data_IF_873886466645
#
_entry.id   IF_873886466645
#
_cell.length_a   1.000
_cell.length_b   1.000
_cell.length_c   1.000
_cell.angle_alpha   90.00
_cell.angle_beta   90.00
_cell.angle_gamma   90.00
#
_symmetry.space_group_name_H-M   'P 1'
#
loop_
_entity.id
_entity.type
_entity.pdbx_description
1 polymer ?
#
# COMPACT_ATOMS: atom_id res chain seq x y z
N UNK A 1 9.69 25.35 -0.48
CA UNK A 1 9.17 23.57 -0.67
C UNK A 1 8.90 23.19 0.84
N UNK A 2 7.60 22.92 0.91
CA UNK A 2 6.90 22.72 2.17
C UNK A 2 7.43 21.30 1.88
N UNK A 3 7.84 20.89 3.34
CA UNK A 3 8.74 19.44 3.97
C UNK A 3 7.73 18.54 3.85
N UNK A 4 7.73 17.49 2.54
CA UNK A 4 6.55 16.25 3.16
C UNK A 4 6.25 15.59 4.13
N UNK A 5 4.79 15.17 4.67
CA UNK A 5 5.33 15.31 6.23
C UNK A 5 5.68 13.72 6.44
N UNK A 6 5.23 12.57 5.80
CA UNK A 6 5.45 11.27 6.06
C UNK A 6 5.56 10.55 4.63
N UNK A 7 6.74 9.38 5.14
CA UNK A 7 6.78 8.54 4.09
C UNK A 7 5.59 7.33 3.84
N UNK A 8 5.16 6.85 2.88
CA UNK A 8 3.98 6.42 2.24
C UNK A 8 4.63 4.98 1.22
N UNK A 9 4.40 4.08 1.81
CA UNK A 9 4.08 2.79 0.68
C UNK A 9 3.13 2.77 0.22
N UNK A 10 2.78 2.85 -1.17
CA UNK A 10 1.31 2.65 -1.90
C UNK A 10 1.50 1.26 -3.21
N UNK A 11 0.46 0.92 -2.58
CA UNK A 11 -0.14 -0.10 -3.71
C UNK A 11 -0.55 0.23 -4.57
N UNK A 12 -0.98 -0.61 -5.80
CA UNK A 12 -1.43 -0.39 -7.13
C UNK A 12 -2.80 0.29 -6.90
N UNK A 13 -4.07 -0.65 -6.26
CA UNK A 13 -5.20 -0.02 -5.53
C UNK A 13 -5.37 1.54 -5.65
N UNK A 14 -4.46 2.05 -4.49
CA UNK A 14 -4.43 3.27 -4.15
C UNK A 14 -4.23 3.96 -5.39
N UNK A 15 -3.09 3.86 -5.76
CA UNK A 15 -2.78 4.60 -7.21
C UNK A 15 -4.00 4.74 -8.14
N UNK A 16 -4.88 3.76 -8.02
CA UNK A 16 -5.72 3.38 -9.58
C UNK A 16 -6.82 4.44 -8.69
N UNK A 17 -6.93 3.96 -7.42
CA UNK A 17 -8.19 4.67 -6.79
C UNK A 17 -8.04 6.05 -6.56
N UNK A 18 -6.98 6.81 -6.56
CA UNK A 18 -6.59 8.33 -6.00
C UNK A 18 -6.61 8.56 -7.44
N UNK A 19 -6.65 8.26 -8.95
CA UNK A 19 -7.00 8.52 -9.91
C UNK A 19 -8.06 8.74 -10.31
N UNK A 20 -9.14 8.10 -9.94
CA UNK A 20 -10.29 7.64 -10.42
C UNK A 20 -11.43 8.96 -9.72
N UNK A 21 -10.62 8.94 -8.16
CA UNK A 21 -11.36 10.14 -7.68
C UNK A 21 -10.70 11.17 -7.03
N UNK A 22 -9.41 11.34 -8.29
CA UNK A 22 -9.19 12.70 -7.69
C UNK A 22 -8.31 13.25 -6.93
N UNK A 23 -8.15 12.58 -5.94
CA UNK A 23 -6.87 12.78 -5.08
C UNK A 23 -5.62 12.45 -4.87
N UNK A 24 -5.21 12.09 -5.93
CA UNK A 24 -4.00 11.47 -6.33
C UNK A 24 -2.39 12.85 -6.02
N UNK A 25 -3.13 13.89 -6.69
CA UNK A 25 -1.91 15.13 -6.69
C UNK A 25 -1.98 15.28 -5.17
N UNK A 26 -3.23 15.58 -4.35
CA UNK A 26 -3.20 15.92 -3.30
C UNK A 26 -2.00 14.84 -1.90
N UNK A 27 -2.53 13.38 -2.23
CA UNK A 27 -1.14 12.77 -1.86
C UNK A 27 -0.24 12.97 -2.17
N UNK A 28 0.11 13.09 -3.34
CA UNK A 28 1.46 13.14 -4.08
C UNK A 28 2.34 14.91 -3.30
N UNK A 29 1.10 15.90 -3.04
CA UNK A 29 1.62 16.74 -2.37
C UNK A 29 1.75 16.95 -0.71
N UNK A 30 0.90 15.92 -0.33
CA UNK A 30 1.22 16.12 1.15
C UNK A 30 2.52 15.22 1.72
N UNK A 31 2.72 14.18 1.05
CA UNK A 31 3.49 12.14 1.44
C UNK A 31 4.55 12.40 0.30
N UNK A 32 5.34 12.08 0.73
CA UNK A 32 6.49 11.10 0.15
C UNK A 32 5.88 10.09 -0.83
N UNK A 33 5.96 9.79 -1.56
CA UNK A 33 4.88 8.56 -1.91
C UNK A 33 6.08 7.22 -2.61
N UNK A 34 6.59 6.18 -2.06
CA UNK A 34 6.91 5.38 -2.88
C UNK A 34 6.17 4.26 -3.12
N UNK A 35 6.33 3.98 -4.40
CA UNK A 35 5.72 2.63 -5.33
C UNK A 35 6.82 1.71 -5.70
N UNK A 36 6.29 0.07 -5.36
CA UNK A 36 7.47 -1.01 -5.38
C UNK A 36 7.56 -0.99 -6.93
N UNK A 37 8.33 -1.33 -7.31
CA UNK A 37 9.38 -1.97 -9.06
C UNK A 37 7.90 -2.36 -9.74
N UNK A 38 7.66 -3.39 -8.85
CA UNK A 38 6.49 -4.51 -9.58
C UNK A 38 4.99 -3.72 -10.03
N UNK A 39 4.86 -2.91 -9.40
CA UNK A 39 4.20 -2.10 -9.06
C UNK A 39 3.97 -0.81 -10.35
N UNK A 40 5.08 -0.57 -10.06
CA UNK A 40 5.47 0.81 -11.44
C UNK A 40 5.50 0.05 -12.86
N UNK A 41 6.19 -1.19 -12.66
CA UNK A 41 6.83 -1.74 -13.94
C UNK A 41 5.81 -2.86 -14.40
N UNK A 42 4.52 -3.35 -13.76
CA UNK A 42 3.79 -4.23 -14.21
C UNK A 42 2.40 -3.71 -14.51
N UNK A 43 1.70 -3.46 -13.33
CA UNK A 43 -0.01 -3.42 -12.68
C UNK A 43 -0.03 -2.36 -12.87
N UNK A 44 -0.20 -0.91 -12.72
CA UNK A 44 -0.40 0.09 -12.96
C UNK A 44 -0.33 0.94 -14.59
N UNK A 45 -0.22 0.08 -15.34
CA UNK A 45 -0.16 0.22 -16.89
C UNK A 45 -1.29 -0.54 -17.24
N UNK A 46 -2.03 -1.64 -16.53
CA UNK A 46 -3.43 -2.18 -17.25
C UNK A 46 -4.79 -2.30 -16.74
N UNK A 47 -4.60 -0.78 -15.97
CA UNK A 47 -6.55 -0.73 -14.83
C UNK A 47 -6.92 -0.21 -16.04
N UNK A 48 -8.41 -0.67 -16.14
CA UNK A 48 -9.10 -0.22 -16.93
C UNK A 48 -10.55 0.84 -15.89
N UNK A 49 -10.65 2.14 -16.53
CA UNK A 49 -11.70 2.83 -15.55
C UNK A 49 -12.53 2.94 -16.93
N UNK A 50 -13.86 2.22 -16.31
CA UNK A 50 -14.86 2.65 -16.87
C UNK A 50 -15.43 2.17 -18.59
N UNK A 51 -14.43 1.11 -18.99
CA UNK A 51 -14.69 0.14 -20.00
C UNK A 51 -13.18 0.70 -20.82
N UNK A 52 -12.45 1.75 -20.29
CA UNK A 52 -11.32 2.87 -21.29
C UNK A 52 -10.13 1.88 -20.64
N UNK A 53 -9.34 1.41 -21.21
CA UNK A 53 -7.64 1.47 -21.00
C UNK A 53 -7.10 2.92 -20.79
N UNK A 54 -6.65 3.39 -19.61
CA UNK A 54 -5.88 4.23 -19.60
C UNK A 54 -4.86 4.33 -19.27
N UNK A 55 -3.31 4.41 -19.60
CA UNK A 55 -2.40 4.38 -19.78
C UNK A 55 -1.83 5.07 -18.53
N UNK A 56 -1.90 5.05 -17.22
CA UNK A 56 -1.17 6.05 -16.85
C UNK A 56 0.39 5.64 -17.34
N UNK A 57 1.24 6.58 -17.36
CA UNK A 57 2.80 7.00 -17.21
C UNK A 57 3.75 7.07 -16.33
N UNK A 58 3.69 5.90 -15.33
CA UNK A 58 4.04 5.98 -14.00
C UNK A 58 5.60 6.53 -13.84
N UNK A 59 6.30 6.24 -15.48
CA UNK A 59 7.61 7.06 -15.60
C UNK A 59 7.95 8.11 -15.65
N UNK A 60 7.32 9.31 -16.04
CA UNK A 60 6.82 10.62 -15.66
C UNK A 60 6.94 10.87 -14.28
N UNK A 61 5.97 10.02 -13.48
CA UNK A 61 5.85 10.56 -12.05
C UNK A 61 7.45 10.76 -11.39
N UNK A 62 7.94 9.39 -11.68
CA UNK A 62 9.29 9.01 -11.30
C UNK A 62 10.53 10.04 -11.54
N UNK A 63 10.51 10.49 -13.09
CA UNK A 63 11.23 11.27 -13.30
C UNK A 63 11.18 12.82 -13.04
N UNK A 64 9.72 13.23 -12.49
CA UNK A 64 9.57 14.51 -11.85
C UNK A 64 9.49 14.30 -10.33
N UNK A 65 10.03 13.46 -9.85
CA UNK A 65 10.18 13.37 -8.41
C UNK A 65 9.08 13.33 -7.74
N UNK A 66 7.72 12.89 -8.23
CA UNK A 66 6.23 13.05 -7.49
C UNK A 66 6.47 11.63 -6.80
N UNK A 67 7.02 10.60 -7.45
CA UNK A 67 6.93 9.11 -6.83
C UNK A 67 8.44 8.96 -6.40
N UNK A 68 8.75 8.04 -5.68
CA UNK A 68 9.85 6.90 -5.49
C UNK A 68 9.91 5.61 -5.72
N UNK A 69 10.61 5.72 -6.53
CA UNK A 69 10.89 3.37 -7.25
C UNK A 69 11.79 2.83 -6.44
N UNK A 70 11.07 2.24 -5.46
CA UNK A 70 11.79 1.26 -4.11
C UNK A 70 11.19 -0.30 -4.89
N UNK A 71 12.78 -0.71 -4.52
CA UNK A 71 12.40 -2.20 -4.83
C UNK A 71 12.96 -2.99 -3.25
N UNK A 72 12.50 -4.26 -3.81
CA UNK A 72 12.96 -5.33 -2.10
C UNK A 72 13.98 -6.19 -2.78
N UNK A 73 14.69 -6.74 -2.15
CA UNK A 73 16.00 -7.66 -2.33
C UNK A 73 15.66 -8.80 -1.93
N UNK A 74 16.09 -9.54 -2.03
CA UNK A 74 16.48 -11.03 -1.62
C UNK A 74 15.54 -11.53 -0.15
N UNK A 75 16.63 -10.66 0.56
CA UNK A 75 17.10 -10.78 2.07
C UNK A 75 15.69 -10.07 2.12
N UNK A 76 15.21 -9.31 2.13
CA UNK A 76 13.33 -8.59 2.36
C UNK A 76 12.49 -9.82 2.05
N UNK A 77 12.08 -10.43 1.38
CA UNK A 77 11.36 -11.46 0.93
C UNK A 77 12.05 -13.02 1.67
N UNK A 78 13.06 -12.96 2.34
CA UNK A 78 13.35 -14.20 2.84
C UNK A 78 12.45 -14.19 4.32
N UNK A 79 12.55 -12.37 5.03
CA UNK A 79 11.71 -12.76 6.54
C UNK A 79 10.46 -13.00 6.21
N UNK A 80 9.78 -12.52 5.15
CA UNK A 80 8.31 -13.38 4.88
C UNK A 80 8.32 -14.48 5.02
N UNK A 81 9.24 -15.06 3.69
CA UNK A 81 9.03 -16.79 3.75
C UNK A 81 9.13 -17.49 4.57
N UNK A 82 10.08 -16.75 6.05
CA UNK A 82 10.39 -17.69 7.40
C UNK A 82 9.01 -17.32 8.26
N UNK A 83 8.40 -16.39 8.41
CA UNK A 83 7.31 -15.88 9.04
C UNK A 83 6.05 -15.96 8.76
N UNK A 84 5.45 -16.19 7.30
CA UNK A 84 4.51 -16.72 6.83
C UNK A 84 3.91 -17.72 6.24
N UNK A 85 2.76 -18.67 5.99
CA UNK A 85 2.67 -19.71 5.18
C UNK A 85 2.86 -19.41 4.40
N UNK A 86 2.95 -20.32 3.26
CA UNK A 86 2.78 -20.61 1.89
C UNK A 86 1.54 -20.34 1.72
N UNK A 87 0.48 -20.99 1.84
CA UNK A 87 -1.16 -20.22 1.59
C UNK A 87 -1.34 -19.16 2.07
N UNK A 88 -0.95 -18.65 2.68
CA UNK A 88 -0.96 -17.28 2.93
C UNK A 88 -0.17 -15.86 1.90
N UNK A 89 1.14 -16.25 1.81
CA UNK A 89 1.74 -15.96 0.82
C UNK A 89 1.15 -15.48 -0.81
N UNK A 90 0.61 -16.94 -1.19
CA UNK A 90 -0.24 -17.44 -2.45
C UNK A 90 -1.14 -16.13 -2.41
N UNK A 91 -1.90 -15.97 -1.27
CA UNK A 91 -3.31 -15.26 -1.10
C UNK A 91 -2.67 -13.40 -1.35
N UNK A 92 -1.62 -13.78 -1.45
CA UNK A 92 -1.37 -11.72 -2.02
C UNK A 92 -0.64 -12.06 -3.21
N UNK A 93 -0.86 -10.58 -3.96
CA UNK A 93 0.09 -10.17 -5.42
C UNK A 93 1.31 -9.83 -5.45
N UNK A 94 2.10 -9.80 -6.32
CA UNK A 94 3.15 -9.32 -6.85
C UNK A 94 3.70 -8.17 -6.11
N UNK A 95 2.64 -7.02 -6.31
CA UNK A 95 2.90 -5.58 -5.27
C UNK A 95 2.92 -5.77 -3.77
N UNK A 96 1.91 -6.77 -3.59
CA UNK A 96 1.69 -6.60 -2.02
C UNK A 96 2.65 -6.93 -1.42
N UNK A 97 3.05 -8.43 -2.24
CA UNK A 97 4.37 -8.74 -1.28
C UNK A 97 5.84 -8.34 -1.62
N UNK A 98 5.85 -7.43 -2.61
CA UNK A 98 7.33 -6.78 -2.54
C UNK A 98 6.94 -5.48 -1.76
N UNK A 99 5.49 -4.73 -1.70
CA UNK A 99 5.44 -4.12 -0.29
C UNK A 99 5.77 -4.18 1.08
N UNK A 100 5.62 -6.04 1.45
CA UNK A 100 5.66 -6.28 2.99
C UNK A 100 6.88 -6.74 2.89
N UNK A 101 7.46 -7.06 1.76
CA UNK A 101 8.99 -7.34 1.79
C UNK A 101 10.02 -5.95 2.33
N UNK A 102 9.50 -4.85 1.28
CA UNK A 102 10.17 -3.53 1.52
C UNK A 102 9.95 -3.15 2.81
N UNK A 103 9.01 -3.74 4.04
CA UNK A 103 8.17 -3.04 5.09
C UNK A 103 9.26 -3.76 5.78
N UNK A 104 9.65 -4.77 6.00
CA UNK A 104 10.60 -6.01 7.10
C UNK A 104 11.96 -5.01 6.80
N UNK A 105 12.55 -4.84 5.62
CA UNK A 105 13.63 -4.10 5.87
C UNK A 105 13.69 -2.71 6.95
N UNK A 106 15.42 -2.51 7.11
CA UNK A 106 15.53 -2.04 8.11
C UNK A 106 15.42 -0.36 7.20
N UNK A 107 15.99 -0.85 5.70
CA UNK A 107 16.31 0.52 5.08
C UNK A 107 14.47 1.49 4.59
N UNK A 108 13.55 1.19 5.20
CA UNK A 108 12.09 1.55 5.23
C UNK A 108 11.46 1.45 6.29
N UNK A 109 11.94 1.62 7.35
CA UNK A 109 11.41 1.15 8.99
C UNK A 109 10.51 2.75 8.81
N UNK A 110 10.87 3.78 7.84
CA UNK A 110 9.76 5.01 8.39
C UNK A 110 9.08 5.02 7.56
N UNK A 111 8.16 4.11 6.48
CA UNK A 111 7.34 3.98 5.64
C UNK A 111 6.12 3.59 6.38
N UNK A 112 5.04 3.59 5.76
CA UNK A 112 3.67 3.27 6.40
C UNK A 112 3.19 2.58 4.99
N UNK A 113 2.41 1.49 5.03
CA UNK A 113 1.74 0.78 3.71
C UNK A 113 0.52 1.32 3.96
N UNK A 114 0.35 2.01 2.65
CA UNK A 114 -1.53 2.07 2.42
C UNK A 114 -1.70 1.27 1.36
N UNK A 115 -3.17 0.01 1.18
CA UNK A 115 -3.73 -0.73 0.52
C UNK A 115 -5.50 -0.64 0.88
N UNK A 116 -6.08 -0.97 -0.27
CA UNK A 116 -7.51 -1.33 0.19
C UNK A 116 -7.99 -2.88 -0.18
N UNK A 117 -6.60 -3.55 -0.39
CA UNK A 117 -7.00 -5.29 -0.22
C UNK A 117 -6.99 -5.88 0.69
N UNK A 118 -7.73 -6.60 0.93
CA UNK A 118 -7.95 -7.15 2.46
C UNK A 118 -6.81 -8.37 2.74
N UNK A 119 -6.40 -9.14 1.83
CA UNK A 119 -5.39 -9.96 2.28
C UNK A 119 -3.69 -9.54 2.65
N UNK A 120 -3.50 -8.21 1.80
CA UNK A 120 -2.51 -7.39 2.43
C UNK A 120 -2.72 -6.37 3.90
N UNK A 121 -3.96 -5.69 4.05
CA UNK A 121 -4.16 -5.18 5.14
C UNK A 121 -3.94 -6.45 6.31
N UNK A 122 -4.55 -7.57 6.34
CA UNK A 122 -4.44 -8.79 7.31
C UNK A 122 -3.30 -9.38 7.30
N UNK A 123 -2.15 -9.30 6.67
CA UNK A 123 -0.89 -9.39 6.51
C UNK A 123 -0.08 -8.63 7.67
N UNK A 124 -0.54 -7.45 7.63
CA UNK A 124 0.08 -6.11 8.33
C UNK A 124 -0.41 -6.93 9.74
N UNK A 125 -1.48 -7.08 10.18
CA UNK A 125 -2.14 -7.96 11.46
C UNK A 125 -1.29 -9.02 12.09
N UNK A 126 -1.23 -10.04 10.92
CA UNK A 126 -0.76 -11.58 11.20
C UNK A 126 0.81 -11.23 11.48
N UNK A 127 1.54 -10.08 11.24
CA UNK A 127 2.91 -9.97 11.54
C UNK A 127 3.20 -8.95 12.52
N UNK A 128 1.96 -8.21 13.64
CA UNK A 128 2.20 -7.59 14.14
C UNK A 128 2.23 -5.84 14.15
N UNK A 129 2.26 -5.68 12.94
CA UNK A 129 2.24 -4.23 11.97
C UNK A 129 1.60 -3.07 11.73
N UNK A 130 0.14 -3.42 13.04
CA UNK A 130 -0.40 -2.19 12.71
C UNK A 130 -0.30 -0.50 12.66
N UNK A 131 0.91 -0.82 13.37
CA UNK A 131 1.14 0.92 13.77
C UNK A 131 2.19 1.14 11.85
N UNK A 132 2.50 -0.04 11.19
CA UNK A 132 3.67 0.56 9.89
C UNK A 132 2.18 0.65 8.84
N UNK A 133 0.72 0.11 8.82
CA UNK A 133 -0.04 0.57 8.39
C UNK A 133 -0.96 2.01 7.97
N UNK A 134 -1.57 2.33 6.95
CA UNK A 134 -2.28 3.59 7.32
C UNK A 134 -3.46 3.61 5.86
N UNK A 135 -4.37 3.77 6.30
CA UNK A 135 -5.95 4.01 5.33
C UNK A 135 -5.56 4.96 4.81
N UNK A 136 -6.24 5.00 3.24
CA UNK A 136 -6.93 5.75 2.81
C UNK A 136 -7.36 7.37 2.93
N UNK A 137 -8.21 6.99 4.35
CA UNK A 137 -9.19 8.26 4.74
C UNK A 137 -8.22 9.22 5.76
N UNK A 138 -7.05 8.03 6.31
CA UNK A 138 -6.26 8.64 7.42
C UNK A 138 -5.16 9.62 6.53
N UNK A 139 -5.07 8.80 5.35
CA UNK A 139 -3.55 9.88 4.49
C UNK A 139 -4.63 11.25 3.89
N UNK A 140 -6.08 10.96 3.77
CA UNK A 140 -6.67 12.12 3.20
C UNK A 140 -6.99 13.33 3.80
N UNK A 141 -7.46 12.84 5.50
CA UNK A 141 -7.37 13.52 6.87
C UNK A 141 -5.90 14.42 6.91
N UNK A 142 -5.17 13.56 6.92
CA UNK A 142 -3.32 13.95 7.25
C UNK A 142 -3.16 15.00 5.98
N UNK A 143 -4.22 15.02 5.26
CA UNK A 143 -3.50 15.72 3.84
C UNK A 143 -4.54 17.06 3.73
N UNK A 144 -5.06 17.31 4.96
CA UNK A 144 -5.91 18.47 5.18
C UNK A 144 -7.59 18.30 4.26
N UNK A 145 -7.92 17.34 3.42
CA UNK A 145 -8.94 16.75 2.69
C UNK A 145 -9.82 15.99 3.81
N UNK A 146 -11.07 16.97 4.61
CA UNK A 146 -11.77 16.04 4.90
C UNK A 146 -12.96 14.76 4.29
N UNK A 147 -13.17 13.98 3.80
CA UNK A 147 -14.02 13.10 3.09
C UNK A 147 -15.22 14.23 2.94
N UNK A 148 -15.42 14.47 1.60
CA UNK A 148 -16.16 14.95 0.82
C UNK A 148 -17.58 14.80 1.88
N UNK A 149 -18.60 15.88 0.99
CA UNK A 149 -20.09 14.93 1.13
C UNK A 149 -20.26 13.74 0.57
N UNK A 150 -19.44 13.26 -0.02
CA UNK A 150 -19.54 11.90 -1.04
C UNK A 150 -18.24 10.92 -0.34
N UNK A 151 -19.35 9.93 0.48
CA UNK A 151 -18.59 8.75 0.91
C UNK A 151 -17.68 8.14 0.35
N UNK A 152 -16.16 7.75 0.59
CA UNK A 152 -15.28 7.22 0.56
C UNK A 152 -16.03 5.93 0.35
N UNK A 153 -15.34 5.07 -0.95
CA UNK A 153 -15.70 3.81 -0.94
C UNK A 153 -15.52 2.86 0.23
N UNK A 154 -16.22 2.36 0.61
CA UNK A 154 -16.04 1.14 2.06
C UNK A 154 -14.43 0.85 2.47
N UNK A 155 -13.61 0.12 0.89
CA UNK A 155 -12.37 -0.30 1.88
C UNK A 155 -11.49 0.96 1.55
N UNK A 156 -11.99 1.67 1.15
CA UNK A 156 -10.51 3.31 1.49
C UNK A 156 -10.63 4.00 3.16
N UNK A 157 -11.66 3.38 3.72
CA UNK A 157 -12.16 4.03 5.29
C UNK A 157 -11.33 3.05 6.16
N UNK A 158 -11.03 4.58 6.83
CA UNK A 158 -10.47 3.56 8.33
C UNK A 158 -11.16 2.13 8.96
N UNK A 159 -12.39 2.78 9.07
CA UNK A 159 -12.93 1.35 9.60
C UNK A 159 -13.08 -0.21 9.07
N UNK A 160 -12.84 0.10 7.63
CA UNK A 160 -12.49 -1.04 6.81
C UNK A 160 -11.08 -1.32 7.36
N UNK A 161 -9.77 -1.21 6.89
CA UNK A 161 -8.45 -1.03 7.34
C UNK A 161 -8.25 -2.09 8.61
N UNK A 162 -9.24 -1.18 10.04
CA UNK A 162 -8.65 -1.60 11.35
C UNK A 162 -9.49 -2.85 11.52
N UNK A 163 -10.49 -3.05 10.83
CA UNK A 163 -11.62 -4.21 10.99
C UNK A 163 -10.57 -5.72 9.99
N UNK A 164 -10.08 -5.59 8.95
CA UNK A 164 -8.85 -5.97 8.56
C UNK A 164 -7.51 -6.31 9.21
N UNK A 165 -7.04 -5.11 9.88
CA UNK A 165 -6.57 -5.57 10.53
C UNK A 165 -6.26 -6.56 11.83
N UNK A 166 -7.45 -6.12 12.38
CA UNK A 166 -7.87 -6.77 13.54
C UNK A 166 -8.05 -8.55 13.18
N UNK A 167 -8.84 -9.02 12.10
CA UNK A 167 -8.88 -10.19 11.63
C UNK A 167 -7.56 -10.72 11.48
N UNK A 168 -6.61 -10.19 10.58
CA UNK A 168 -5.35 -10.76 11.14
C UNK A 168 -4.47 -10.98 11.82
N UNK A 169 -4.97 -10.39 12.76
CA UNK A 169 -4.18 -10.40 14.38
C UNK A 169 -4.59 -11.76 15.10
N UNK A 170 -5.72 -11.82 14.78
CA UNK A 170 -6.85 -12.71 15.24
C UNK A 170 -6.66 -14.13 14.84
N UNK A 171 -6.01 -14.18 13.62
CA UNK A 171 -5.83 -14.91 12.49
C UNK A 171 -4.34 -15.70 12.47
N UNK A 172 -3.54 -14.96 13.44
CA UNK A 172 -1.44 -15.20 13.62
C UNK A 172 -1.72 -16.34 13.63
N UNK A 173 -2.24 -17.48 14.23
CA UNK A 173 -2.41 -18.59 14.54
C UNK A 173 -2.09 -19.49 13.60
N UNK A 174 -3.11 -18.94 12.46
CA UNK A 174 -3.14 -20.08 11.47
C UNK A 174 -2.26 -19.78 9.95
N UNK A 175 -1.67 -18.27 9.69
CA UNK A 175 -0.68 -17.82 8.52
C UNK A 175 0.84 -17.80 9.41
N UNK A 176 0.67 -17.99 10.18
CA UNK A 176 2.26 -17.49 10.97
C UNK A 176 3.06 -19.45 11.19
N UNK A 177 4.43 -18.98 10.39
CA UNK A 177 4.80 -20.88 10.54
C UNK A 177 5.35 -20.61 12.35
N UNK A 178 5.41 -22.24 12.45
CA UNK A 178 5.63 -22.39 13.80
C UNK A 178 7.64 -22.50 13.64
N UNK A 179 7.93 -21.50 14.84
CA UNK A 179 9.39 -20.94 15.64
C UNK A 179 9.82 -22.20 15.85
#
# INVERSE_FOLDING_TARGET
MTKKSSQVLADAVIVIGAHEERYWEILCNAYQIALPATILEEEIFYFQSAGIKKGLAPSKWVNEGKVIRVEAEIEDYDYLNRKLSKDFMNSLDLGELEALALLSSKKYNAYRFTTADRAAIKALGVLGWESRGISVEELLEGAGRRPLKQKLPRHFTKQWFQNCLHEGFMEQHLWLRPQ
#
